data_IF_630052735694
#
_entry.id   IF_630052735694
#
_cell.length_a   1.000
_cell.length_b   1.000
_cell.length_c   1.000
_cell.angle_alpha   90.00
_cell.angle_beta   90.00
_cell.angle_gamma   90.00
#
_symmetry.space_group_name_H-M   'P 1'
#
loop_
_entity.id
_entity.type
_entity.pdbx_description
1 polymer ?
2 branched ?
3 water ?
#
# COMPACT_ATOMS: atom_id res chain seq x y z
N UNK A 4 15.83 -12.80 -2.63
CA UNK A 4 15.51 -13.71 -1.48
C UNK A 4 14.02 -13.68 -1.12
N UNK A 5 13.67 -14.30 0.01
CA UNK A 5 12.29 -14.39 0.46
C UNK A 5 11.62 -13.03 0.48
N UNK A 6 10.30 -13.03 0.35
CA UNK A 6 9.47 -11.92 0.77
C UNK A 6 9.68 -11.68 2.26
N UNK A 7 9.41 -10.45 2.68
CA UNK A 7 9.52 -10.05 4.08
C UNK A 7 8.25 -10.30 4.91
N UNK A 8 7.11 -10.53 4.26
CA UNK A 8 5.83 -10.58 5.00
C UNK A 8 5.46 -11.99 5.41
N UNK A 9 4.96 -12.76 4.44
CA UNK A 9 4.66 -14.19 4.62
C UNK A 9 3.58 -14.51 5.66
N UNK A 10 2.68 -13.55 5.92
CA UNK A 10 1.55 -13.81 6.85
C UNK A 10 0.74 -15.05 6.49
N UNK A 11 0.70 -15.38 5.19
CA UNK A 11 -0.26 -16.38 4.69
C UNK A 11 0.04 -17.81 5.15
N UNK A 12 1.30 -18.07 5.51
CA UNK A 12 1.69 -19.36 6.03
C UNK A 12 1.14 -19.60 7.43
N UNK A 13 0.88 -18.52 8.17
CA UNK A 13 0.43 -18.70 9.56
C UNK A 13 -0.96 -18.16 9.83
N UNK A 14 -1.70 -17.88 8.75
CA UNK A 14 -3.04 -17.29 8.83
C UNK A 14 -4.05 -18.09 8.02
N UNK A 15 -5.31 -17.99 8.44
CA UNK A 15 -6.41 -18.63 7.71
C UNK A 15 -7.68 -17.77 7.76
N UNK A 16 -8.72 -18.25 7.08
CA UNK A 16 -9.98 -17.51 6.87
C UNK A 16 -9.60 -16.07 6.54
N UNK A 17 -8.77 -15.89 5.51
CA UNK A 17 -8.34 -14.56 5.12
C UNK A 17 -9.51 -13.87 4.39
N UNK A 18 -9.86 -12.67 4.84
CA UNK A 18 -11.06 -11.94 4.41
C UNK A 18 -10.77 -10.46 4.18
N UNK A 19 -11.56 -9.79 3.35
CA UNK A 19 -11.58 -8.34 3.31
C UNK A 19 -12.86 -7.77 3.94
N UNK A 20 -12.72 -6.78 4.83
CA UNK A 20 -13.83 -5.96 5.31
C UNK A 20 -13.63 -4.53 4.77
N UNK A 21 -14.01 -4.36 3.50
CA UNK A 21 -13.69 -3.18 2.71
C UNK A 21 -12.21 -3.16 2.35
N UNK A 22 -11.49 -2.13 2.78
CA UNK A 22 -10.05 -2.10 2.60
C UNK A 22 -9.28 -2.81 3.74
N UNK A 23 -9.99 -3.29 4.76
CA UNK A 23 -9.32 -3.91 5.90
C UNK A 23 -9.13 -5.44 5.69
N UNK A 24 -7.89 -5.91 5.81
CA UNK A 24 -7.56 -7.33 5.68
C UNK A 24 -7.73 -7.98 7.03
N UNK A 25 -8.51 -9.05 7.11
CA UNK A 25 -8.73 -9.73 8.38
C UNK A 25 -8.38 -11.22 8.22
N UNK A 26 -7.86 -11.82 9.28
CA UNK A 26 -7.48 -13.24 9.27
C UNK A 26 -7.49 -13.80 10.68
N UNK A 27 -7.66 -15.12 10.75
CA UNK A 27 -7.36 -15.85 11.96
C UNK A 27 -5.85 -16.08 11.95
N UNK A 28 -5.14 -15.46 12.88
CA UNK A 28 -3.68 -15.62 12.95
C UNK A 28 -3.22 -16.53 14.11
N UNK A 29 -2.28 -17.43 13.83
CA UNK A 29 -1.63 -18.22 14.87
C UNK A 29 -0.82 -17.28 15.75
N UNK A 30 -0.86 -17.54 17.05
CA UNK A 30 -0.09 -16.80 18.06
C UNK A 30 1.11 -17.67 18.50
N UNK A 31 2.20 -17.09 18.99
CA UNK A 31 3.30 -17.97 19.47
C UNK A 31 2.95 -19.18 20.35
N UNK A 32 1.86 -19.07 21.13
CA UNK A 32 1.54 -19.98 22.24
C UNK A 32 0.63 -21.16 21.89
N UNK A 33 0.35 -21.33 20.60
CA UNK A 33 -0.55 -22.37 20.13
C UNK A 33 -1.99 -21.90 19.96
N UNK A 34 -2.31 -20.68 20.42
CA UNK A 34 -3.69 -20.19 20.32
C UNK A 34 -3.87 -19.42 19.01
N UNK A 35 -5.06 -18.87 18.80
CA UNK A 35 -5.33 -18.05 17.61
C UNK A 35 -5.86 -16.67 17.99
N UNK A 36 -5.66 -15.70 17.11
CA UNK A 36 -6.26 -14.38 17.23
C UNK A 36 -7.01 -14.09 15.93
N UNK A 37 -7.94 -13.14 15.98
CA UNK A 37 -8.47 -12.52 14.77
C UNK A 37 -7.86 -11.14 14.73
N UNK A 38 -7.12 -10.83 13.66
CA UNK A 38 -6.39 -9.57 13.55
C UNK A 38 -6.83 -8.88 12.27
N UNK A 39 -6.81 -7.55 12.27
CA UNK A 39 -7.10 -6.78 11.07
C UNK A 39 -5.96 -5.81 10.77
N UNK A 40 -5.66 -5.61 9.49
CA UNK A 40 -4.77 -4.51 9.07
C UNK A 40 -5.41 -3.69 7.94
N UNK A 41 -5.37 -2.37 8.05
CA UNK A 41 -5.97 -1.48 7.06
C UNK A 41 -5.05 -1.39 5.86
N UNK A 42 -5.39 -2.09 4.78
CA UNK A 42 -4.55 -2.02 3.57
C UNK A 42 -4.52 -0.64 2.89
N UNK A 43 -5.53 0.20 3.16
CA UNK A 43 -5.53 1.58 2.64
C UNK A 43 -4.42 2.44 3.23
N UNK A 44 -3.78 1.95 4.29
CA UNK A 44 -2.63 2.62 4.87
C UNK A 44 -1.30 2.25 4.18
N UNK A 45 -1.27 1.11 3.47
CA UNK A 45 0.00 0.53 2.96
C UNK A 45 0.11 0.40 1.44
N UNK A 46 -1.05 0.44 0.77
CA UNK A 46 -1.14 0.34 -0.70
C UNK A 46 -1.62 1.64 -1.36
N UNK A 47 -0.91 2.08 -2.40
CA UNK A 47 -1.35 3.21 -3.24
C UNK A 47 -1.84 2.75 -4.61
N UNK A 48 -2.70 3.56 -5.22
CA UNK A 48 -2.99 3.39 -6.63
C UNK A 48 -2.05 4.31 -7.40
N UNK A 49 -1.05 3.69 -8.00
CA UNK A 49 -0.03 4.39 -8.74
C UNK A 49 -0.41 4.39 -10.22
N UNK A 50 -1.12 5.43 -10.64
CA UNK A 50 -1.70 5.49 -11.97
C UNK A 50 -2.13 4.14 -12.58
N UNK A 51 -2.94 3.37 -11.86
CA UNK A 51 -3.48 2.13 -12.43
C UNK A 51 -2.84 0.86 -11.91
N UNK A 52 -1.86 0.99 -11.01
CA UNK A 52 -1.04 -0.12 -10.52
C UNK A 52 -0.87 -0.08 -9.00
N UNK A 53 -1.05 -1.23 -8.36
CA UNK A 53 -0.82 -1.37 -6.92
C UNK A 53 0.64 -1.13 -6.64
N UNK A 54 0.91 -0.35 -5.60
CA UNK A 54 2.28 -0.05 -5.19
C UNK A 54 2.30 -0.02 -3.67
N UNK A 55 3.35 -0.58 -3.08
CA UNK A 55 3.52 -0.53 -1.62
C UNK A 55 4.13 0.81 -1.27
N UNK A 56 3.32 1.69 -0.70
CA UNK A 56 3.80 3.02 -0.30
C UNK A 56 3.05 3.36 0.96
N UNK A 57 3.78 3.44 2.06
CA UNK A 57 3.17 3.64 3.37
C UNK A 57 2.74 5.09 3.59
N UNK A 58 1.53 5.27 4.13
CA UNK A 58 1.02 6.60 4.44
C UNK A 58 2.10 7.26 5.31
N UNK A 59 2.61 8.39 4.84
CA UNK A 59 3.68 9.10 5.54
C UNK A 59 3.79 10.56 5.10
N UNK A 60 4.72 11.29 5.70
CA UNK A 60 5.06 12.62 5.23
C UNK A 60 6.56 12.63 4.94
N UNK A 61 6.96 13.45 3.97
CA UNK A 61 8.38 13.65 3.66
C UNK A 61 8.68 15.15 3.60
N UNK A 62 9.75 15.57 4.26
CA UNK A 62 10.16 16.97 4.24
C UNK A 62 11.22 17.24 3.17
N UNK A 63 10.89 18.09 2.21
CA UNK A 63 11.81 18.38 1.12
C UNK A 63 13.14 18.96 1.64
N UNK A 64 14.24 18.45 1.11
CA UNK A 64 15.55 19.01 1.41
C UNK A 64 16.07 19.76 0.20
N UNK A 65 16.93 20.76 0.42
CA UNK A 65 17.59 21.50 -0.67
C UNK A 65 18.27 20.57 -1.66
N UNK A 66 18.04 20.83 -2.94
CA UNK A 66 18.54 19.98 -4.02
C UNK A 66 17.66 18.83 -4.46
N UNK A 67 16.67 18.45 -3.64
CA UNK A 67 15.68 17.43 -4.02
C UNK A 67 14.92 17.84 -5.28
N UNK A 68 14.45 16.83 -6.02
CA UNK A 68 13.48 17.03 -7.08
C UNK A 68 12.34 16.05 -6.83
N UNK A 69 11.20 16.34 -7.44
CA UNK A 69 10.03 15.48 -7.28
C UNK A 69 10.34 14.10 -7.87
N UNK A 70 11.07 14.05 -8.98
CA UNK A 70 11.55 12.76 -9.50
C UNK A 70 12.33 11.94 -8.48
N UNK A 71 13.30 12.57 -7.80
CA UNK A 71 14.12 11.87 -6.82
C UNK A 71 13.26 11.32 -5.70
N UNK A 72 12.35 12.15 -5.20
CA UNK A 72 11.44 11.72 -4.15
C UNK A 72 10.54 10.59 -4.68
N UNK A 73 10.08 10.72 -5.93
CA UNK A 73 9.33 9.65 -6.61
C UNK A 73 10.10 8.35 -6.57
N UNK A 74 11.36 8.40 -6.99
CA UNK A 74 12.24 7.25 -6.95
C UNK A 74 12.48 6.72 -5.54
N UNK A 75 12.68 7.62 -4.58
CA UNK A 75 12.89 7.17 -3.19
C UNK A 75 11.68 6.45 -2.60
N UNK A 76 10.47 6.82 -3.03
CA UNK A 76 9.24 6.24 -2.46
C UNK A 76 8.46 5.31 -3.39
N UNK A 77 8.97 5.11 -4.60
CA UNK A 77 8.34 4.27 -5.63
C UNK A 77 6.92 4.68 -5.94
N UNK A 78 6.79 5.81 -6.64
CA UNK A 78 5.48 6.30 -7.04
C UNK A 78 5.55 7.43 -8.06
N UNK A 79 4.45 7.59 -8.77
CA UNK A 79 4.26 8.60 -9.79
C UNK A 79 4.31 9.99 -9.15
N UNK A 80 5.39 10.73 -9.42
CA UNK A 80 5.54 12.08 -8.86
C UNK A 80 4.45 13.04 -9.34
N UNK A 81 3.77 12.66 -10.43
CA UNK A 81 2.63 13.44 -10.89
C UNK A 81 1.50 13.44 -9.87
N UNK A 82 1.27 12.29 -9.23
CA UNK A 82 0.24 12.17 -8.19
C UNK A 82 0.69 12.81 -6.88
N UNK A 83 1.96 12.65 -6.51
CA UNK A 83 2.50 13.44 -5.37
C UNK A 83 2.19 14.92 -5.59
N UNK A 84 2.37 15.38 -6.83
CA UNK A 84 2.14 16.78 -7.16
C UNK A 84 0.67 17.21 -6.99
N UNK A 85 -0.26 16.41 -7.53
CA UNK A 85 -1.69 16.73 -7.44
C UNK A 85 -2.15 16.68 -5.99
N UNK A 86 -1.96 15.53 -5.35
CA UNK A 86 -2.28 15.33 -3.93
C UNK A 86 -1.82 16.44 -2.98
N UNK A 87 -0.66 17.02 -3.27
CA UNK A 87 -0.08 18.13 -2.51
C UNK A 87 -0.25 19.50 -3.17
N UNK A 88 -1.07 19.56 -4.22
CA UNK A 88 -1.44 20.80 -4.91
C UNK A 88 -0.24 21.68 -5.28
N UNK A 89 0.71 21.01 -5.92
CA UNK A 89 1.92 21.63 -6.39
C UNK A 89 1.60 22.30 -7.73
N UNK A 90 1.82 23.62 -7.77
CA UNK A 90 1.55 24.43 -8.96
C UNK A 90 2.42 24.09 -10.18
N UNK A 91 3.68 23.74 -9.93
CA UNK A 91 4.66 23.50 -10.98
C UNK A 91 5.56 22.36 -10.50
N UNK A 92 5.51 21.22 -11.19
CA UNK A 92 6.21 20.01 -10.75
C UNK A 92 7.75 20.16 -10.65
N UNK A 93 8.29 21.19 -11.31
CA UNK A 93 9.73 21.48 -11.28
C UNK A 93 10.13 22.42 -10.13
N UNK A 94 9.14 22.87 -9.35
CA UNK A 94 9.38 23.79 -8.22
C UNK A 94 8.88 23.23 -6.87
N UNK A 95 9.84 22.75 -6.08
CA UNK A 95 9.62 22.39 -4.69
C UNK A 95 10.66 23.10 -3.82
N UNK A 96 10.40 23.18 -2.52
CA UNK A 96 11.18 24.09 -1.67
C UNK A 96 11.59 23.40 -0.37
N UNK A 97 12.82 23.65 0.12
CA UNK A 97 13.23 22.99 1.36
C UNK A 97 12.26 23.26 2.51
N UNK A 98 12.01 22.25 3.33
CA UNK A 98 11.07 22.40 4.42
C UNK A 98 9.64 22.12 4.02
N UNK A 99 9.35 22.03 2.72
CA UNK A 99 8.01 21.63 2.21
C UNK A 99 7.61 20.22 2.69
N UNK A 100 6.42 20.11 3.29
CA UNK A 100 5.93 18.83 3.84
C UNK A 100 4.95 18.19 2.87
N UNK A 101 5.36 17.04 2.33
CA UNK A 101 4.61 16.38 1.29
C UNK A 101 3.95 15.14 1.87
N UNK A 102 2.66 14.96 1.58
CA UNK A 102 1.93 13.78 2.01
C UNK A 102 2.15 12.72 0.93
N UNK A 103 2.46 11.50 1.36
CA UNK A 103 2.69 10.38 0.44
C UNK A 103 2.00 9.10 0.95
N UNK A 104 1.71 8.17 0.03
CA UNK A 104 1.38 6.79 0.39
C UNK A 104 -0.08 6.48 0.68
N UNK A 105 -0.41 5.19 0.70
CA UNK A 105 -1.79 4.77 1.00
C UNK A 105 -2.81 5.22 -0.03
N UNK A 106 -4.08 5.13 0.34
CA UNK A 106 -5.20 5.75 -0.44
C UNK A 106 -5.64 5.05 -1.73
N UNK A 107 -5.25 3.78 -1.95
CA UNK A 107 -5.67 3.04 -3.16
C UNK A 107 -7.20 2.91 -3.24
N UNK A 108 -7.83 2.68 -2.08
CA UNK A 108 -9.26 2.38 -1.95
C UNK A 108 -10.15 3.43 -2.60
N UNK A 109 -9.74 4.71 -2.53
CA UNK A 109 -10.51 5.86 -3.06
C UNK A 109 -10.64 5.86 -4.59
N UNK A 110 -9.81 5.06 -5.27
CA UNK A 110 -9.79 5.01 -6.76
C UNK A 110 -9.77 3.58 -7.31
N UNK A 111 -10.29 2.66 -6.49
CA UNK A 111 -10.38 1.23 -6.79
C UNK A 111 -11.83 0.78 -6.88
N UNK A 112 -12.07 -0.30 -7.63
CA UNK A 112 -13.37 -0.97 -7.68
C UNK A 112 -13.16 -2.45 -8.01
N UNK A 113 -14.21 -3.26 -7.84
CA UNK A 113 -14.15 -4.75 -8.03
C UNK A 113 -12.99 -5.36 -7.24
N UNK A 114 -12.88 -4.97 -5.97
CA UNK A 114 -11.73 -5.36 -5.17
C UNK A 114 -11.98 -6.73 -4.55
N UNK A 115 -11.04 -7.64 -4.69
CA UNK A 115 -11.22 -8.95 -4.08
C UNK A 115 -9.91 -9.69 -3.88
N UNK A 116 -9.96 -10.68 -3.00
CA UNK A 116 -8.88 -11.62 -2.77
C UNK A 116 -9.02 -12.80 -3.74
N UNK A 117 -7.88 -13.25 -4.28
CA UNK A 117 -7.79 -14.45 -5.08
C UNK A 117 -6.62 -15.26 -4.54
N UNK A 118 -6.42 -16.46 -5.08
CA UNK A 118 -5.28 -17.31 -4.73
C UNK A 118 -5.25 -17.68 -3.24
N UNK A 119 -6.40 -18.05 -2.69
CA UNK A 119 -6.51 -18.45 -1.29
C UNK A 119 -6.20 -17.33 -0.31
N UNK A 120 -6.45 -16.09 -0.73
CA UNK A 120 -6.20 -14.93 0.14
C UNK A 120 -4.82 -14.32 0.01
N UNK A 121 -3.98 -14.88 -0.87
CA UNK A 121 -2.59 -14.44 -1.00
C UNK A 121 -2.43 -13.20 -1.90
N UNK A 122 -3.40 -12.99 -2.78
CA UNK A 122 -3.32 -11.95 -3.80
C UNK A 122 -4.53 -11.04 -3.73
N UNK A 123 -4.26 -9.73 -3.73
CA UNK A 123 -5.29 -8.71 -3.88
C UNK A 123 -5.39 -8.26 -5.33
N UNK A 124 -6.61 -8.22 -5.86
CA UNK A 124 -6.84 -7.71 -7.21
C UNK A 124 -7.94 -6.64 -7.22
N UNK A 125 -7.86 -5.72 -8.17
CA UNK A 125 -8.82 -4.63 -8.25
C UNK A 125 -8.73 -4.02 -9.64
N UNK A 126 -9.75 -3.24 -9.98
CA UNK A 126 -9.65 -2.35 -11.11
C UNK A 126 -9.34 -1.01 -10.50
N UNK A 127 -8.25 -0.41 -10.98
CA UNK A 127 -7.73 0.83 -10.47
C UNK A 127 -7.83 1.91 -11.52
N UNK A 128 -8.29 3.10 -11.11
CA UNK A 128 -8.41 4.22 -12.03
C UNK A 128 -7.03 4.69 -12.52
N UNK A 129 -6.87 4.85 -13.84
CA UNK A 129 -5.70 5.54 -14.42
C UNK A 129 -6.10 6.66 -15.40
N UNK A 130 -5.12 7.48 -15.76
CA UNK A 130 -5.26 8.59 -16.71
C UNK A 130 -5.61 8.05 -18.10
N UNK A 131 -6.87 7.68 -18.28
CA UNK A 131 -7.29 7.04 -19.52
C UNK A 131 -8.32 5.94 -19.33
N UNK A 132 -8.49 5.46 -18.10
CA UNK A 132 -9.57 4.54 -17.76
C UNK A 132 -9.41 3.73 -16.47
N UNK A 133 -9.75 2.44 -16.56
CA UNK A 133 -9.59 1.48 -15.46
C UNK A 133 -8.72 0.29 -15.87
N UNK A 134 -7.69 0.03 -15.05
CA UNK A 134 -6.75 -1.06 -15.25
C UNK A 134 -6.86 -2.15 -14.18
N UNK A 135 -6.89 -3.42 -14.60
CA UNK A 135 -6.85 -4.55 -13.65
C UNK A 135 -5.42 -4.78 -13.12
N UNK A 136 -5.28 -4.84 -11.80
CA UNK A 136 -3.98 -4.94 -11.12
C UNK A 136 -4.08 -5.95 -9.97
N UNK A 137 -2.97 -6.62 -9.66
CA UNK A 137 -2.93 -7.63 -8.62
C UNK A 137 -1.63 -7.41 -7.86
N UNK A 138 -1.63 -7.78 -6.59
CA UNK A 138 -0.44 -7.55 -5.77
C UNK A 138 -0.29 -8.72 -4.81
N UNK A 139 0.94 -9.19 -4.61
CA UNK A 139 1.20 -10.30 -3.70
C UNK A 139 1.32 -9.79 -2.26
N UNK A 140 0.30 -10.05 -1.44
CA UNK A 140 0.25 -9.49 -0.10
C UNK A 140 1.36 -10.03 0.81
N UNK A 141 1.78 -11.28 0.60
CA UNK A 141 2.94 -11.82 1.34
C UNK A 141 4.23 -11.01 1.20
N UNK A 142 4.30 -10.11 0.23
CA UNK A 142 5.49 -9.25 0.08
C UNK A 142 5.76 -8.43 1.32
N UNK A 143 4.71 -7.86 1.91
CA UNK A 143 4.87 -6.92 3.03
C UNK A 143 3.89 -7.09 4.21
N UNK A 144 2.96 -8.04 4.12
CA UNK A 144 2.10 -8.31 5.29
C UNK A 144 2.61 -9.50 6.05
N UNK A 145 2.84 -9.33 7.35
CA UNK A 145 3.37 -10.40 8.20
C UNK A 145 2.50 -10.63 9.42
N UNK A 146 2.69 -11.77 10.07
CA UNK A 146 2.04 -12.11 11.34
C UNK A 146 3.10 -12.14 12.43
N UNK A 147 3.00 -11.22 13.39
CA UNK A 147 3.88 -11.25 14.57
C UNK A 147 3.02 -11.55 15.78
N UNK A 148 3.20 -12.74 16.34
CA UNK A 148 2.48 -13.17 17.54
C UNK A 148 0.96 -12.91 17.45
N UNK A 149 0.37 -13.23 16.30
CA UNK A 149 -1.08 -13.14 16.11
C UNK A 149 -1.57 -11.79 15.62
N UNK A 150 -0.67 -10.82 15.44
CA UNK A 150 -1.07 -9.52 14.90
C UNK A 150 -0.60 -9.39 13.44
N UNK A 151 -1.51 -9.01 12.54
CA UNK A 151 -1.09 -8.63 11.19
C UNK A 151 -0.36 -7.29 11.21
N UNK A 152 0.86 -7.27 10.67
CA UNK A 152 1.69 -6.06 10.65
C UNK A 152 2.27 -5.85 9.24
N UNK A 153 2.61 -4.61 8.92
CA UNK A 153 3.40 -4.34 7.72
C UNK A 153 4.86 -4.58 8.06
N UNK A 154 5.57 -5.30 7.21
CA UNK A 154 7.02 -5.33 7.36
C UNK A 154 7.75 -5.27 6.03
X LIG B 1 13.85 17.89 -13.55
X LIG B 1 13.13 18.23 -12.24
X LIG B 1 13.36 19.68 -11.87
X LIG B 1 14.85 19.98 -11.89
X LIG B 1 15.38 19.63 -13.28
X LIG B 1 16.86 19.88 -13.38
X LIG B 1 11.17 16.93 -11.71
X LIG B 1 9.73 16.69 -11.96
X LIG B 1 11.72 17.93 -12.34
X LIG B 1 13.90 16.49 -13.73
X LIG B 1 12.86 19.90 -10.58
X LIG B 1 15.10 21.34 -11.79
X LIG B 1 15.20 18.26 -13.44
X LIG B 1 17.48 19.34 -12.24
X LIG B 1 11.78 16.24 -10.98
X LIG B 2 15.47 21.72 -10.47
X LIG B 2 16.14 23.11 -10.47
X LIG B 2 16.39 23.67 -9.08
X LIG B 2 15.17 23.51 -8.18
X LIG B 2 14.77 22.04 -8.20
X LIG B 2 13.62 21.80 -7.26
X LIG B 2 17.50 23.55 -12.36
X LIG B 2 18.85 23.41 -12.96
X LIG B 2 17.39 23.07 -11.16
X LIG B 2 16.73 25.02 -9.19
X LIG B 2 15.47 23.96 -6.87
X LIG B 2 14.43 21.63 -9.52
X LIG B 2 12.49 22.58 -7.57
X LIG B 2 16.60 24.06 -12.96
X LIG B 3 14.59 24.93 -6.33
X LIG B 3 14.86 25.07 -4.83
X LIG B 3 14.16 26.27 -4.23
X LIG B 3 14.38 27.57 -5.02
X LIG B 3 14.16 27.29 -6.49
X LIG B 3 14.61 28.45 -7.31
X LIG B 3 15.32 22.94 -3.71
X LIG B 3 14.59 21.71 -3.27
X LIG B 3 14.49 23.89 -4.11
X LIG B 3 14.52 26.40 -2.87
X LIG B 3 13.46 28.61 -4.71
X LIG B 3 14.81 26.15 -6.97
X LIG B 3 14.04 28.43 -8.60
X LIG B 3 16.52 23.03 -3.69
X LIG B 4 13.86 29.50 -3.68
X LIG B 4 13.13 30.84 -3.80
X LIG B 4 13.61 31.79 -2.73
X LIG B 4 13.47 31.14 -1.37
X LIG B 4 14.18 29.80 -1.35
X LIG B 4 13.91 29.14 -0.02
X LIG B 4 12.38 31.80 -5.88
X LIG B 4 12.78 32.26 -7.22
X LIG B 4 13.33 31.45 -5.08
X LIG B 4 12.84 32.93 -2.75
X LIG B 4 13.90 31.99 -0.34
X LIG B 4 13.76 28.97 -2.40
X LIG B 4 14.17 27.79 -0.04
X LIG B 4 11.26 31.75 -5.58
#
# INVERSE_FOLDING_TARGET
>A
GSHGNYAGNFSGSSRDICLDGARLRAECRRGDGGYSTSVIDLNRYLSNDNGHFRWVSTATVTVQQGDTLRDIGRRFDCDFHEIARRNNIQNEDLIYPGQVLQVGGNFWDSARDVRLVDGGKVLEAELRYSGGWNRSRIYLDEHIGNRNGELIHC
>B hetero
1 NAG C1 C2 C3 C4 C5 C6 C7 C8 N2 O1 O3 O4 O5 O6 O7
2 NAG C1 C2 C3 C4 C5 C6 C7 C8 N2 O3 O4 O5 O6 O7
3 NAG C1 C2 C3 C4 C5 C6 C7 C8 N2 O3 O4 O5 O6 O7
4 NAG C1 C2 C3 C4 C5 C6 C7 C8 N2 O3 O4 O5 O6 O7
#
